data_IF_625165583965
#
_entry.id   IF_625165583965
#
_cell.length_a   1.000
_cell.length_b   1.000
_cell.length_c   1.000
_cell.angle_alpha   90.00
_cell.angle_beta   90.00
_cell.angle_gamma   90.00
#
_symmetry.space_group_name_H-M   'P 1'
#
loop_
_entity.id
_entity.type
_entity.pdbx_description
1 polymer ?
#
# COMPACT_ATOMS: atom_id res chain seq x y z
N UNK A 1 -22.63 -12.88 19.63
CA UNK A 1 -24.00 -12.52 18.64
C UNK A 1 -22.83 -12.47 17.29
N UNK A 2 -22.51 -13.34 16.15
CA UNK A 2 -21.62 -12.88 14.77
C UNK A 2 -22.44 -11.97 14.20
N UNK A 3 -21.48 -10.98 14.01
CA UNK A 3 -21.66 -9.68 12.71
C UNK A 3 -21.42 -10.10 11.18
N UNK A 4 -22.48 -10.27 10.29
CA UNK A 4 -22.34 -10.49 9.29
C UNK A 4 -22.21 -9.53 8.79
N UNK A 5 -21.17 -8.27 8.86
CA UNK A 5 -20.88 -7.00 7.95
C UNK A 5 -20.54 -7.14 6.94
N UNK A 6 -20.55 -8.13 6.23
CA UNK A 6 -19.94 -8.51 4.63
C UNK A 6 -21.26 -8.80 3.85
N UNK A 7 -21.41 -8.06 2.93
CA UNK A 7 -22.24 -8.21 1.59
C UNK A 7 -21.60 -8.78 0.41
N UNK A 8 -22.59 -9.91 0.11
CA UNK A 8 -22.01 -10.99 -0.95
C UNK A 8 -20.97 -10.23 -2.56
N UNK A 9 -20.00 -10.91 -2.91
CA UNK A 9 -19.84 -10.86 -3.82
C UNK A 9 -20.74 -10.34 -5.07
N UNK A 10 -20.73 -9.26 -5.45
CA UNK A 10 -21.30 -9.10 -7.23
C UNK A 10 -21.33 -10.15 -7.78
N UNK A 11 -22.34 -10.61 -8.71
CA UNK A 11 -22.28 -11.60 -10.19
C UNK A 11 -21.57 -11.33 -11.16
N UNK A 12 -20.76 -11.65 -11.67
CA UNK A 12 -20.37 -10.84 -13.03
C UNK A 12 -21.49 -11.51 -14.32
N UNK A 13 -22.18 -10.47 -14.85
CA UNK A 13 -22.92 -10.90 -16.21
C UNK A 13 -22.51 -10.08 -17.66
N UNK A 14 -23.07 -10.03 -18.47
CA UNK A 14 -22.59 -9.00 -19.59
C UNK A 14 -22.32 -7.80 -19.46
N UNK A 15 -23.07 -6.81 -18.68
CA UNK A 15 -22.56 -5.47 -18.38
C UNK A 15 -21.22 -5.56 -16.89
N UNK A 16 -21.14 -6.41 -16.36
CA UNK A 16 -19.80 -6.75 -15.32
C UNK A 16 -18.89 -7.95 -15.54
N UNK A 17 -18.57 -7.82 -17.25
CA UNK A 17 -17.59 -8.90 -17.62
C UNK A 17 -16.56 -9.44 -16.43
N UNK A 18 -15.78 -10.57 -16.40
CA UNK A 18 -14.60 -10.78 -15.45
C UNK A 18 -13.66 -10.04 -16.27
N UNK A 19 -12.41 -9.16 -16.21
CA UNK A 19 -11.54 -8.72 -16.78
C UNK A 19 -10.69 -9.78 -17.29
N UNK A 20 -9.81 -9.68 -18.41
CA UNK A 20 -8.95 -10.50 -18.72
C UNK A 20 -7.85 -9.88 -18.95
N UNK A 21 -6.89 -10.47 -18.29
CA UNK A 21 -5.55 -10.54 -17.75
C UNK A 21 -4.61 -10.42 -19.89
N UNK A 22 -3.60 -9.52 -19.71
CA UNK A 22 -3.24 -9.22 -20.79
C UNK A 22 -2.14 -10.83 -20.47
N UNK A 23 -2.05 -11.53 -22.38
CA UNK A 23 -0.97 -12.66 -22.29
C UNK A 23 0.29 -12.20 -21.87
N UNK A 24 1.22 -11.34 -22.46
CA UNK A 24 2.25 -10.32 -22.47
C UNK A 24 1.88 -9.11 -21.52
N UNK A 25 3.37 -9.19 -20.67
CA UNK A 25 3.34 -7.64 -20.61
C UNK A 25 4.27 -7.06 -21.09
N UNK A 26 4.33 -6.29 -21.27
CA UNK A 26 6.01 -5.68 -22.68
C UNK A 26 6.16 -4.57 -21.62
N UNK A 27 7.39 -4.25 -21.14
CA UNK A 27 7.81 -3.39 -19.72
C UNK A 27 8.40 -2.87 -20.94
N UNK A 28 7.62 -1.37 -21.94
CA UNK A 28 8.35 -0.60 -22.59
C UNK A 28 9.45 -0.10 -21.90
N UNK A 29 10.59 0.18 -22.08
CA UNK A 29 12.06 0.30 -20.77
C UNK A 29 11.94 1.74 -22.03
N UNK A 30 11.30 2.67 -21.27
CA UNK A 30 11.30 4.18 -21.21
C UNK A 30 13.14 4.11 -20.65
N UNK A 31 14.01 4.71 -21.39
CA UNK A 31 15.26 4.94 -20.81
C UNK A 31 15.67 5.86 -19.34
N UNK A 32 14.69 5.53 -18.60
CA UNK A 32 14.57 5.65 -17.32
C UNK A 32 15.31 4.56 -16.69
N UNK A 33 15.91 3.74 -17.14
CA UNK A 33 17.05 2.55 -16.49
C UNK A 33 17.88 3.19 -15.02
N UNK A 34 17.20 3.42 -14.27
CA UNK A 34 17.93 2.97 -12.92
C UNK A 34 17.57 1.39 -12.48
N UNK A 35 18.84 0.81 -12.86
CA UNK A 35 18.86 -0.76 -12.39
C UNK A 35 18.80 -0.97 -11.73
N UNK A 36 17.32 -2.13 -11.99
CA UNK A 36 16.93 -3.42 -10.80
C UNK A 36 17.90 -4.33 -11.87
N UNK A 37 19.05 -4.98 -12.02
CA UNK A 37 19.81 -6.13 -12.28
C UNK A 37 19.21 -7.29 -11.19
N UNK A 38 18.78 -8.01 -11.74
CA UNK A 38 17.84 -9.57 -10.79
C UNK A 38 19.61 -9.85 -10.16
N UNK A 39 19.22 -9.21 -8.72
CA UNK A 39 20.87 -9.92 -7.92
C UNK A 39 20.74 -11.02 -8.11
N UNK A 40 22.02 -11.24 -9.18
CA UNK A 40 22.63 -12.85 -9.01
C UNK A 40 24.55 -12.56 -8.39
N UNK A 41 24.86 -12.57 -7.56
CA UNK A 41 25.81 -12.82 -7.15
C UNK A 41 26.68 -11.30 -6.22
N UNK A 42 26.70 -11.18 -5.13
CA UNK A 42 28.07 -10.99 -4.15
C UNK A 42 28.84 -9.82 -5.37
N UNK A 43 28.14 -8.03 -4.91
CA UNK A 43 29.58 -7.70 -5.31
C UNK A 43 29.04 -6.10 -4.32
N UNK A 44 30.22 -6.13 -3.29
CA UNK A 44 30.61 -5.03 -2.41
C UNK A 44 30.51 -3.66 -3.11
N UNK A 45 29.83 -2.93 -3.46
CA UNK A 45 30.03 -1.34 -3.47
C UNK A 45 29.62 -0.60 -3.20
N UNK A 46 30.98 -0.26 -2.10
CA UNK A 46 30.95 0.88 -0.94
C UNK A 46 31.36 2.83 -2.07
N UNK A 47 29.37 2.81 -1.92
CA UNK A 47 29.28 4.33 -2.34
C UNK A 47 27.73 5.07 -1.09
N UNK A 48 28.49 4.86 -0.44
CA UNK A 48 27.50 6.01 0.34
C UNK A 48 26.08 6.24 0.55
N UNK A 49 25.31 5.12 -0.33
CA UNK A 49 23.63 4.78 -0.15
C UNK A 49 23.80 3.93 1.18
N UNK A 50 23.34 4.78 2.03
CA UNK A 50 22.70 4.05 3.40
C UNK A 50 21.87 3.00 3.34
N UNK A 51 22.37 1.24 2.59
CA UNK A 51 21.73 0.43 2.68
C UNK A 51 20.67 0.29 3.62
N UNK A 52 19.06 0.53 3.28
CA UNK A 52 18.19 0.80 4.37
C UNK A 52 18.41 -0.53 4.88
N UNK A 53 18.32 -1.30 6.53
CA UNK A 53 18.61 -2.58 6.35
C UNK A 53 17.11 -3.12 6.14
N UNK A 54 17.47 -4.27 5.55
CA UNK A 54 16.24 -4.97 5.09
C UNK A 54 15.65 -5.85 6.33
N UNK A 55 15.58 -5.01 7.54
CA UNK A 55 14.89 -5.31 8.66
C UNK A 55 13.68 -5.85 8.92
N UNK A 56 13.78 -7.01 8.79
CA UNK A 56 12.30 -7.76 8.30
C UNK A 56 11.87 -8.07 10.14
N UNK A 57 12.08 -7.67 11.24
CA UNK A 57 12.10 -7.26 12.54
C UNK A 57 11.25 -5.68 12.69
N UNK A 58 11.59 -4.82 11.48
CA UNK A 58 10.58 -3.95 11.22
C UNK A 58 9.18 -4.11 10.53
N UNK A 59 9.11 -5.34 10.17
CA UNK A 59 7.94 -5.60 9.47
C UNK A 59 6.23 -5.62 10.55
N UNK A 60 6.38 -4.69 11.48
CA UNK A 60 5.15 -4.48 12.26
C UNK A 60 4.56 -3.33 11.66
N UNK A 61 3.16 -3.73 11.38
CA UNK A 61 2.80 -2.55 11.11
C UNK A 61 2.68 -1.39 11.47
N UNK A 62 2.75 -0.02 11.28
CA UNK A 62 3.17 1.30 11.70
C UNK A 62 1.32 1.60 12.38
N UNK A 63 1.13 1.11 13.67
CA UNK A 63 0.16 1.29 14.66
C UNK A 63 0.17 2.73 14.68
N UNK A 64 -1.29 3.68 13.98
CA UNK A 64 -1.04 4.98 14.10
C UNK A 64 -1.81 5.39 15.84
N UNK A 65 -1.20 6.45 16.66
CA UNK A 65 -1.65 6.31 17.60
C UNK A 65 -2.71 7.91 17.66
N UNK A 66 -3.28 8.08 18.75
CA UNK A 66 -4.61 9.18 18.69
C UNK A 66 -3.64 10.75 18.34
N UNK A 67 -2.09 11.02 19.05
CA UNK A 67 -1.98 12.53 18.66
C UNK A 67 -1.31 12.19 17.00
N UNK A 68 -0.83 11.46 16.68
CA UNK A 68 -0.32 11.41 15.08
C UNK A 68 -1.80 11.61 14.21
N UNK A 69 -3.08 10.72 14.16
CA UNK A 69 -4.24 11.13 13.74
C UNK A 69 -4.73 12.47 13.76
N UNK A 70 -4.48 13.09 15.07
CA UNK A 70 -5.12 14.60 15.25
C UNK A 70 -4.34 15.40 14.58
N UNK A 71 -2.86 14.87 14.55
CA UNK A 71 -1.73 16.15 13.65
C UNK A 71 -2.46 15.74 12.24
N UNK A 72 -2.66 14.33 11.63
CA UNK A 72 -3.05 14.53 10.16
C UNK A 72 -4.10 14.88 10.23
N UNK A 73 -5.09 15.23 10.70
CA UNK A 73 -6.43 15.83 10.57
C UNK A 73 -6.53 17.32 10.24
N UNK A 74 -5.50 18.03 10.94
CA UNK A 74 -4.80 19.10 11.18
C UNK A 74 -4.20 19.62 9.91
N UNK A 75 -3.34 18.63 9.40
CA UNK A 75 -1.99 18.89 8.57
C UNK A 75 -3.12 18.79 7.05
N UNK A 76 -4.22 18.28 7.00
CA UNK A 76 -4.75 17.40 5.53
C UNK A 76 -6.21 18.64 6.07
N UNK A 77 -6.70 19.32 6.51
CA UNK A 77 -7.54 20.24 6.68
C UNK A 77 -8.89 19.74 6.16
N UNK A 78 -8.96 18.14 6.98
CA UNK A 78 -9.87 17.44 6.57
C UNK A 78 -11.53 17.95 7.02
N UNK A 79 -12.29 17.63 6.19
CA UNK A 79 -13.61 17.92 6.66
C UNK A 79 -13.98 16.77 7.45
N UNK A 80 -15.01 17.84 9.07
CA UNK A 80 -15.56 17.21 9.78
C UNK A 80 -16.13 15.66 9.57
N UNK A 81 -17.01 15.39 8.35
CA UNK A 81 -17.33 14.03 8.33
C UNK A 81 -16.11 13.18 7.43
N UNK A 82 -14.88 13.16 7.36
CA UNK A 82 -13.89 12.46 6.89
C UNK A 82 -13.16 11.65 8.42
N UNK A 83 -13.10 13.18 9.03
CA UNK A 83 -12.02 12.97 10.53
C UNK A 83 -13.07 12.31 11.17
N UNK A 84 -14.03 12.40 11.13
CA UNK A 84 -15.06 11.35 12.03
C UNK A 84 -14.84 10.28 11.73
N UNK A 85 -15.00 9.55 10.33
CA UNK A 85 -15.03 8.19 9.90
C UNK A 85 -13.73 8.06 10.09
N UNK A 86 -12.76 8.37 10.08
CA UNK A 86 -11.51 7.75 10.02
C UNK A 86 -11.39 7.66 12.00
N UNK A 87 -11.53 8.40 12.89
CA UNK A 87 -11.56 8.51 13.94
C UNK A 87 -12.45 7.11 14.33
N UNK A 88 -13.58 6.89 13.51
CA UNK A 88 -14.60 5.53 13.56
C UNK A 88 -13.95 4.31 13.58
N UNK A 89 -12.83 4.30 12.26
CA UNK A 89 -12.38 3.05 12.46
C UNK A 89 -11.17 2.96 12.76
N UNK A 90 -10.45 3.71 13.43
CA UNK A 90 -9.38 3.40 14.19
C UNK A 90 -9.90 2.96 15.99
N UNK A 91 -10.91 3.42 16.09
CA UNK A 91 -11.54 2.55 17.37
C UNK A 91 -11.51 0.93 17.34
N UNK A 92 -11.72 0.48 15.95
CA UNK A 92 -12.15 -1.11 16.07
C UNK A 92 -10.89 -1.58 16.34
#
# INVERSE_FOLDING_TARGET
>A
QTHNSAVRPVRHNEPLPIPVAPKTYTLHRETDLEDFEPQSGSSTSTYGDEEYPADLSHRQPHLVTQPELYDLFRDLELPKSKSQLLGSRHQQ
#
